data_IF_018624606819
#
_entry.id   IF_018624606819
#
_cell.length_a   1.000
_cell.length_b   1.000
_cell.length_c   1.000
_cell.angle_alpha   90.00
_cell.angle_beta   90.00
_cell.angle_gamma   90.00
#
_symmetry.space_group_name_H-M   'P 1'
#
loop_
_entity.id
_entity.type
_entity.pdbx_description
1 polymer ?
#
# COMPACT_ATOMS: atom_id res chain seq x y z
N UNK A 1 -22.49 16.08 20.75
CA UNK A 1 -22.03 15.24 21.91
C UNK A 1 -21.08 15.63 22.42
N UNK A 2 -20.92 16.34 23.51
CA UNK A 2 -19.50 16.75 24.39
C UNK A 2 -19.44 15.37 25.22
N UNK A 3 -17.59 14.72 24.73
CA UNK A 3 -17.56 13.50 25.84
C UNK A 3 -16.34 12.92 24.67
N UNK A 4 -15.70 13.67 23.35
CA UNK A 4 -15.23 12.98 22.82
C UNK A 4 -13.44 13.31 22.48
N UNK A 5 -13.22 13.77 23.67
CA UNK A 5 -12.00 14.47 23.49
C UNK A 5 -10.81 14.45 24.72
N UNK A 6 -11.10 14.12 25.80
CA UNK A 6 -10.66 14.16 26.98
C UNK A 6 -9.31 12.84 26.98
N UNK A 7 -9.54 11.55 26.60
CA UNK A 7 -8.46 10.93 26.46
C UNK A 7 -6.87 10.78 26.08
N UNK A 8 -7.01 12.07 24.98
CA UNK A 8 -5.59 12.06 24.24
C UNK A 8 -5.02 13.66 24.62
N UNK A 9 -5.80 14.18 25.37
CA UNK A 9 -5.64 15.86 25.57
C UNK A 9 -4.32 16.11 26.53
N UNK A 10 -3.93 14.95 27.33
CA UNK A 10 -3.24 14.39 28.57
C UNK A 10 -1.75 13.99 27.46
N UNK A 11 -1.82 13.29 26.31
CA UNK A 11 -0.80 12.66 26.16
C UNK A 11 -0.55 13.33 24.73
N UNK A 12 -0.79 14.70 24.41
CA UNK A 12 -0.69 15.22 23.19
C UNK A 12 -0.60 16.36 23.25
N UNK A 13 0.96 16.99 22.94
CA UNK A 13 1.45 18.63 23.09
C UNK A 13 0.77 19.32 21.86
N UNK A 14 0.87 18.57 20.74
CA UNK A 14 0.03 19.62 19.09
C UNK A 14 -0.49 18.22 19.02
N UNK A 15 -2.31 18.94 18.77
CA UNK A 15 -3.17 18.00 17.97
C UNK A 15 -2.79 17.67 16.73
N UNK A 16 -2.93 17.12 15.92
CA UNK A 16 -3.52 17.23 14.64
C UNK A 16 -4.71 17.22 14.44
N UNK A 17 -4.80 18.52 13.46
CA UNK A 17 -6.42 19.01 12.89
C UNK A 17 -6.84 18.14 12.35
N UNK A 18 -8.15 17.45 12.22
CA UNK A 18 -9.24 16.94 11.76
C UNK A 18 -9.01 17.61 10.21
N UNK A 19 -8.85 16.74 9.36
CA UNK A 19 -9.56 17.17 7.56
C UNK A 19 -11.01 16.31 7.62
N UNK A 20 -11.97 17.52 7.33
CA UNK A 20 -13.25 17.06 7.05
C UNK A 20 -13.87 16.38 5.85
N UNK A 21 -13.20 15.32 4.97
CA UNK A 21 -13.55 14.67 3.87
C UNK A 21 -13.84 13.58 4.64
N UNK A 22 -15.08 13.76 3.53
CA UNK A 22 -16.18 12.03 3.88
C UNK A 22 -15.50 11.14 3.08
N UNK A 23 -15.52 9.96 3.19
CA UNK A 23 -15.28 8.61 2.50
C UNK A 23 -13.32 9.11 2.65
N UNK A 24 -12.99 7.97 1.77
CA UNK A 24 -11.56 7.22 1.43
C UNK A 24 -10.81 8.28 1.13
N UNK A 25 -9.57 8.67 1.14
CA UNK A 25 -8.78 9.67 0.37
C UNK A 25 -8.31 9.16 -1.08
N UNK A 26 -9.02 9.82 -2.09
CA UNK A 26 -8.34 9.04 -3.05
C UNK A 26 -6.60 9.06 -3.67
N UNK A 27 -6.32 10.42 -2.89
CA UNK A 27 -4.77 10.35 -3.03
C UNK A 27 -4.34 9.29 -2.14
N UNK A 28 -4.69 8.81 -0.70
CA UNK A 28 -4.13 7.77 -0.09
C UNK A 28 -4.28 6.43 -0.80
N UNK A 29 -5.46 6.62 -1.91
CA UNK A 29 -5.31 5.29 -2.57
C UNK A 29 -4.42 4.74 -3.64
N UNK A 30 -4.17 5.91 -4.20
CA UNK A 30 -3.43 6.36 -4.95
C UNK A 30 -1.84 5.54 -4.73
N UNK A 31 -1.70 5.88 -3.66
CA UNK A 31 0.06 5.78 -2.96
C UNK A 31 -0.32 4.65 -2.15
N UNK A 32 -1.13 4.11 -1.78
CA UNK A 32 -1.21 2.60 -1.40
C UNK A 32 -0.95 1.59 -3.15
N UNK A 33 -1.69 1.90 -4.31
CA UNK A 33 -2.09 1.26 -5.17
C UNK A 33 -0.63 1.00 -5.87
N UNK A 34 0.18 2.17 -5.61
CA UNK A 34 1.59 2.40 -6.32
C UNK A 34 2.55 1.26 -5.20
N UNK A 35 2.44 1.01 -4.14
CA UNK A 35 3.18 0.38 -3.27
C UNK A 35 2.77 -0.96 -3.36
N UNK A 36 1.24 -1.11 -3.68
CA UNK A 36 1.04 -2.45 -4.00
C UNK A 36 1.66 -3.45 -5.17
N UNK A 37 1.51 -2.35 -6.04
CA UNK A 37 1.90 -3.06 -7.57
C UNK A 37 3.80 -3.43 -7.54
N UNK A 38 4.46 -2.65 -6.56
CA UNK A 38 5.57 -2.59 -6.33
C UNK A 38 6.01 -4.00 -5.24
N UNK A 39 5.18 -4.36 -4.30
CA UNK A 39 5.22 -5.53 -3.79
C UNK A 39 5.30 -6.85 -4.21
N UNK A 40 3.68 -6.79 -4.74
CA UNK A 40 3.57 -7.85 -6.16
C UNK A 40 4.96 -7.84 -6.62
N UNK A 41 5.42 -7.08 -6.99
CA UNK A 41 6.67 -7.16 -8.50
C UNK A 41 7.83 -7.96 -7.63
N UNK A 42 7.92 -7.38 -6.10
CA UNK A 42 8.82 -8.07 -5.69
C UNK A 42 8.86 -9.19 -5.29
N UNK A 43 7.47 -9.95 -5.41
CA UNK A 43 7.09 -11.19 -4.79
C UNK A 43 7.03 -11.88 -6.11
N UNK A 44 6.56 -11.51 -7.15
CA UNK A 44 6.88 -12.41 -8.75
C UNK A 44 8.27 -12.31 -8.72
N UNK A 45 8.89 -11.37 -8.88
CA UNK A 45 10.21 -11.17 -9.91
C UNK A 45 11.38 -11.09 -9.34
N UNK A 46 11.28 -10.94 -7.85
CA UNK A 46 12.66 -10.96 -7.12
C UNK A 46 12.56 -12.08 -6.08
N UNK A 47 11.57 -12.24 -5.50
CA UNK A 47 11.43 -14.29 -5.16
C UNK A 47 10.73 -14.87 -5.50
N UNK A 48 10.15 -14.95 -6.88
CA UNK A 48 10.32 -15.85 -7.58
C UNK A 48 8.55 -16.84 -7.21
N UNK A 49 7.78 -16.04 -6.53
CA UNK A 49 6.82 -16.38 -5.41
C UNK A 49 5.85 -16.75 -6.92
N UNK A 50 4.57 -17.71 -6.41
CA UNK A 50 3.73 -18.12 -7.23
C UNK A 50 2.79 -17.03 -7.64
N UNK A 51 1.90 -16.94 -8.13
CA UNK A 51 0.73 -16.46 -8.28
C UNK A 51 -0.13 -16.00 -7.34
N UNK A 52 -0.68 -17.20 -6.71
CA UNK A 52 -1.71 -17.77 -5.88
C UNK A 52 -1.04 -17.06 -4.39
N UNK A 53 -0.21 -17.55 -4.09
CA UNK A 53 0.83 -16.96 -3.05
C UNK A 53 1.00 -15.40 -2.60
N UNK A 54 1.45 -14.99 -3.69
CA UNK A 54 1.32 -13.25 -4.14
C UNK A 54 0.65 -12.85 -3.61
N UNK A 55 -0.71 -13.22 -4.06
CA UNK A 55 -2.03 -12.34 -3.66
C UNK A 55 -2.12 -12.47 -2.22
N UNK A 56 -2.44 -13.87 -1.80
CA UNK A 56 -2.42 -13.68 -0.60
C UNK A 56 -1.63 -13.29 0.57
N UNK A 57 -0.18 -13.26 0.37
CA UNK A 57 0.70 -12.46 1.29
C UNK A 57 0.23 -10.98 1.42
N UNK A 58 -0.07 -10.68 -0.11
CA UNK A 58 -0.44 -9.33 -0.22
C UNK A 58 -1.51 -8.61 0.90
N UNK A 59 -2.77 -10.08 1.00
CA UNK A 59 -3.82 -9.38 1.66
C UNK A 59 -3.25 -10.03 2.86
N UNK A 60 -2.60 -10.57 3.23
CA UNK A 60 -2.26 -10.10 4.61
C UNK A 60 -1.36 -9.08 5.12
N UNK A 61 -0.82 -8.32 4.08
CA UNK A 61 -0.12 -7.15 4.47
C UNK A 61 -0.58 -6.01 4.72
N UNK A 62 -1.49 -5.88 3.46
CA UNK A 62 -2.33 -4.87 3.19
C UNK A 62 -3.96 -4.77 3.55
N UNK A 63 -4.27 -5.78 4.10
CA UNK A 63 -5.51 -6.21 5.01
C UNK A 63 -6.57 -5.86 3.97
N UNK A 64 -6.44 -6.44 3.01
CA UNK A 64 -7.16 -6.08 1.25
C UNK A 64 -7.64 -7.44 1.33
N UNK A 65 -8.92 -7.57 0.57
CA UNK A 65 -9.12 -8.97 0.38
C UNK A 65 -8.77 -9.18 -1.04
N UNK A 66 -8.58 -10.49 -1.70
CA UNK A 66 -7.65 -11.14 -2.63
C UNK A 66 -8.28 -10.53 -3.73
N UNK A 67 -9.88 -10.50 -4.17
CA UNK A 67 -10.71 -9.84 -4.88
C UNK A 67 -10.44 -8.30 -5.35
N UNK A 68 -10.19 -7.73 -4.59
CA UNK A 68 -9.90 -6.19 -4.46
C UNK A 68 -8.46 -6.27 -5.07
N UNK A 69 -7.67 -6.61 -3.97
CA UNK A 69 -6.29 -6.65 -4.68
C UNK A 69 -6.60 -6.76 -6.07
N UNK A 70 -6.71 -8.07 -7.10
CA UNK A 70 -6.60 -8.53 -8.64
C UNK A 70 -6.94 -7.02 -8.91
N UNK A 71 -8.88 -6.70 -8.55
CA UNK A 71 -9.19 -5.50 -9.17
C UNK A 71 -8.55 -4.40 -9.54
N UNK A 72 -7.98 -3.70 -8.14
CA UNK A 72 -6.85 -2.94 -8.31
C UNK A 72 -5.37 -3.00 -9.10
N UNK A 73 -5.29 -4.36 -9.01
CA UNK A 73 -4.10 -4.62 -9.98
C UNK A 73 -4.88 -4.28 -11.49
N UNK A 74 -5.44 -5.12 -11.77
CA UNK A 74 -6.23 -4.51 -12.87
C UNK A 74 -6.32 -3.35 -13.83
N UNK A 75 -6.86 -2.18 -12.70
CA UNK A 75 -7.49 -1.13 -12.64
C UNK A 75 -5.74 0.41 -13.02
N UNK A 76 -4.92 -0.47 -12.47
CA UNK A 76 -3.20 -0.36 -12.88
C UNK A 76 -2.38 -0.86 -13.65
N UNK A 77 -3.06 -1.70 -14.54
CA UNK A 77 -1.98 -2.98 -15.16
C UNK A 77 -1.19 -2.11 -16.20
N UNK A 78 -1.25 -0.97 -16.64
CA UNK A 78 -0.18 -0.48 -17.76
C UNK A 78 0.79 0.37 -16.66
N UNK A 79 0.49 0.38 -16.05
CA UNK A 79 1.49 0.74 -14.36
C UNK A 79 2.32 -0.53 -14.11
N UNK A 80 1.78 -1.46 -13.84
CA UNK A 80 2.21 -2.57 -13.43
C UNK A 80 3.25 -3.41 -14.57
N UNK A 81 2.32 -3.06 -15.84
CA UNK A 81 3.50 -3.40 -16.84
C UNK A 81 4.82 -2.82 -17.01
N UNK A 82 4.77 -1.30 -16.87
CA UNK A 82 5.79 -0.46 -16.48
C UNK A 82 6.82 -1.17 -15.61
N UNK A 83 6.26 -1.30 -14.46
CA UNK A 83 7.30 -1.77 -13.12
C UNK A 83 7.93 -3.21 -13.72
N UNK A 84 6.90 -3.86 -14.09
CA UNK A 84 7.66 -5.28 -14.67
C UNK A 84 8.49 -5.64 -15.88
N UNK A 85 8.27 -4.90 -16.71
CA UNK A 85 9.01 -4.70 -17.96
C UNK A 85 10.11 -3.48 -18.25
N UNK A 86 10.20 -2.21 -17.88
CA UNK A 86 11.17 -0.84 -17.85
C UNK A 86 11.92 -1.03 -16.85
N UNK A 87 11.23 -0.54 -15.85
CA UNK A 87 11.79 -0.03 -14.45
C UNK A 87 12.48 -1.76 -13.71
N UNK A 88 12.28 -2.27 -13.42
CA UNK A 88 12.32 -3.16 -12.81
C UNK A 88 13.42 -3.29 -11.78
N UNK A 89 12.76 -2.41 -10.60
CA UNK A 89 13.23 -1.90 -9.68
C UNK A 89 14.29 -2.99 -8.72
N UNK A 90 15.30 -2.73 -8.10
CA UNK A 90 16.80 -3.83 -7.39
C UNK A 90 15.88 -3.63 -5.96
N UNK A 91 16.30 -4.40 -5.31
CA UNK A 91 15.94 -3.99 -4.01
C UNK A 91 16.88 -3.21 -3.12
N UNK A 92 17.34 -2.93 -3.47
CA UNK A 92 17.86 -0.99 -2.93
C UNK A 92 17.24 -0.12 -3.03
N UNK A 93 16.97 -0.10 -4.70
CA UNK A 93 15.58 0.86 -5.06
C UNK A 93 14.36 0.43 -4.42
N UNK A 94 13.76 -0.46 -4.09
CA UNK A 94 12.61 -0.75 -3.59
C UNK A 94 12.85 -0.50 -1.84
N UNK A 95 13.52 -0.60 -1.32
CA UNK A 95 13.66 0.11 0.04
C UNK A 95 14.39 1.28 0.37
N UNK A 96 14.62 2.07 -0.61
CA UNK A 96 14.43 3.79 -0.76
C UNK A 96 13.25 3.97 -1.26
N UNK A 97 12.19 3.32 -2.12
CA UNK A 97 10.75 3.92 -2.27
C UNK A 97 10.20 3.75 -1.00
N UNK A 98 10.09 2.33 -0.50
CA UNK A 98 9.68 2.11 1.02
C UNK A 98 10.60 1.73 1.90
N UNK A 99 10.78 2.72 2.23
CA UNK A 99 11.62 2.09 3.82
C UNK A 99 11.05 1.16 4.91
N UNK A 100 9.76 1.27 5.18
CA UNK A 100 8.52 0.67 6.32
C UNK A 100 8.56 -0.90 5.88
N UNK A 101 8.80 -0.90 4.80
CA UNK A 101 8.36 -2.33 4.30
C UNK A 101 9.27 -3.06 4.67
N UNK A 102 9.20 -4.57 4.60
CA UNK A 102 10.15 -5.64 4.57
C UNK A 102 10.08 -6.09 3.50
N UNK A 103 11.38 -5.60 2.94
CA UNK A 103 11.80 -6.78 1.12
C UNK A 103 12.86 -7.18 2.01
#
# INVERSE_FOLDING_TARGET
MRGQQTLFNHFIENPVTKTVRKGRSADMIALRDECLLHRYYYYIKLQQKRYDSAIEELSKEFYIKNSNIIYRMQCNSERLEQIMKREQPDLKQLRLLYPWLTW
#
